data_IF_050275580281
#
_entry.id   IF_050275580281
#
_cell.length_a   1.000
_cell.length_b   1.000
_cell.length_c   1.000
_cell.angle_alpha   90.00
_cell.angle_beta   90.00
_cell.angle_gamma   90.00
#
_symmetry.space_group_name_H-M   'P 1'
#
loop_
_entity.id
_entity.type
_entity.pdbx_description
1 polymer ?
#
# COMPACT_ATOMS: atom_id res chain seq x y z
N UNK A 1 -30.17 -20.85 44.08
CA UNK A 1 -30.73 -20.46 42.43
C UNK A 1 -30.75 -19.87 41.86
N UNK A 2 -30.29 -20.97 40.33
CA UNK A 2 -30.57 -19.16 39.37
C UNK A 2 -29.31 -19.39 38.65
N UNK A 3 -28.64 -20.11 37.70
CA UNK A 3 -27.25 -19.77 36.84
C UNK A 3 -27.93 -19.16 35.74
N UNK A 4 -26.76 -18.60 35.28
CA UNK A 4 -26.94 -17.60 33.89
C UNK A 4 -26.04 -17.34 33.25
N UNK A 5 -25.54 -18.15 32.23
CA UNK A 5 -24.31 -18.30 31.21
C UNK A 5 -24.64 -16.94 30.47
N UNK A 6 -23.10 -16.27 30.58
CA UNK A 6 -22.70 -15.08 29.90
C UNK A 6 -22.04 -15.62 28.41
N UNK A 7 -22.40 -15.25 27.64
CA UNK A 7 -22.17 -15.69 26.24
C UNK A 7 -20.82 -14.66 25.81
N UNK A 8 -19.60 -15.16 25.55
CA UNK A 8 -18.65 -14.43 25.34
C UNK A 8 -18.62 -13.37 23.71
N UNK A 9 -18.34 -12.72 23.48
CA UNK A 9 -18.71 -11.62 22.64
C UNK A 9 -16.90 -11.52 22.10
N UNK A 10 -16.21 -11.97 21.25
CA UNK A 10 -15.21 -11.79 20.55
C UNK A 10 -15.41 -10.55 19.83
N UNK A 11 -14.84 -9.58 20.32
CA UNK A 11 -14.07 -8.37 20.09
C UNK A 11 -13.12 -8.59 19.25
N UNK A 12 -13.27 -8.62 18.44
CA UNK A 12 -12.30 -7.85 16.96
C UNK A 12 -11.62 -6.69 17.63
N UNK A 13 -10.90 -6.69 17.77
CA UNK A 13 -9.59 -5.21 17.87
C UNK A 13 -9.44 -5.12 16.77
N UNK A 14 -9.46 -4.16 15.81
CA UNK A 14 -8.80 -3.40 15.33
C UNK A 14 -7.31 -3.15 15.73
N UNK A 15 -5.90 -3.34 15.76
CA UNK A 15 -5.03 -3.03 15.63
C UNK A 15 -5.18 -1.64 15.41
N UNK A 16 -4.64 -0.87 15.86
CA UNK A 16 -4.31 0.95 16.05
C UNK A 16 -2.86 0.95 16.09
N UNK A 17 -2.20 0.51 14.66
CA UNK A 17 -0.73 0.29 14.80
C UNK A 17 -0.16 1.89 14.67
N UNK A 18 0.41 1.89 16.06
CA UNK A 18 1.49 3.19 16.53
C UNK A 18 2.67 3.39 15.78
N UNK A 19 3.20 4.64 15.19
CA UNK A 19 4.67 5.23 15.24
C UNK A 19 4.38 6.79 14.56
N UNK A 20 4.78 7.50 15.19
CA UNK A 20 4.73 8.62 14.89
C UNK A 20 3.52 9.35 14.40
N UNK A 21 2.80 9.29 14.61
CA UNK A 21 1.43 9.83 15.30
C UNK A 21 0.36 8.38 15.00
N UNK A 22 -0.85 8.09 15.71
CA UNK A 22 -1.53 7.39 15.78
C UNK A 22 -2.63 7.09 14.31
N UNK A 23 -2.40 8.08 13.33
CA UNK A 23 -2.85 7.95 11.82
C UNK A 23 -2.08 8.47 10.80
N UNK A 24 -0.51 8.16 10.82
CA UNK A 24 0.49 8.36 9.77
C UNK A 24 -0.01 7.22 9.00
N UNK A 25 -0.53 5.63 9.85
CA UNK A 25 -0.37 4.69 9.89
C UNK A 25 -1.59 3.90 9.16
N UNK A 26 -3.22 4.62 9.08
CA UNK A 26 -3.88 4.54 8.87
C UNK A 26 -3.93 4.75 6.53
N UNK A 27 -2.77 5.49 6.69
CA UNK A 27 -2.46 4.90 5.10
C UNK A 27 -1.34 3.79 4.77
N UNK A 28 -1.59 2.50 5.69
CA UNK A 28 -0.74 1.60 5.46
C UNK A 28 -1.86 -0.12 5.58
N UNK A 29 -2.77 0.01 5.26
CA UNK A 29 -3.55 -0.74 4.84
C UNK A 29 -4.83 -1.36 5.13
N UNK A 30 -5.49 -0.36 6.33
CA UNK A 30 -6.55 -0.99 7.08
C UNK A 30 -7.81 -0.56 6.03
N UNK A 31 -8.80 -2.44 5.82
CA UNK A 31 -10.12 -1.96 4.94
C UNK A 31 -11.03 -0.86 5.77
N UNK A 32 -10.96 0.42 5.35
CA UNK A 32 -12.17 1.23 5.48
C UNK A 32 -13.33 1.56 5.04
N UNK A 33 -14.29 1.89 5.41
CA UNK A 33 -15.47 1.67 5.35
C UNK A 33 -15.75 2.69 3.51
N UNK A 34 -16.91 2.35 3.10
CA UNK A 34 -16.84 2.79 1.49
C UNK A 34 -16.46 4.27 1.75
N UNK A 35 -17.61 4.87 2.27
CA UNK A 35 -17.66 6.67 2.40
C UNK A 35 -16.55 7.28 3.07
N UNK A 36 -16.19 6.29 4.05
CA UNK A 36 -14.56 7.32 4.62
C UNK A 36 -13.83 7.14 3.59
N UNK A 37 -13.51 5.92 2.74
CA UNK A 37 -12.50 5.93 2.00
C UNK A 37 -12.54 7.00 0.71
N UNK A 38 -14.27 7.49 0.45
CA UNK A 38 -14.71 8.59 -0.62
C UNK A 38 -14.12 9.35 -0.55
N UNK A 39 -14.71 10.29 0.85
CA UNK A 39 -14.07 11.36 1.48
C UNK A 39 -12.21 11.66 1.49
N UNK A 40 -11.91 10.76 1.50
CA UNK A 40 -10.40 10.80 1.65
C UNK A 40 -9.48 11.04 0.36
N UNK A 41 -10.49 10.16 -0.34
CA UNK A 41 -10.15 10.44 -1.62
C UNK A 41 -10.61 11.73 -2.40
N UNK A 42 -11.64 12.34 -2.16
CA UNK A 42 -11.51 13.70 -2.82
C UNK A 42 -10.69 14.94 -1.88
N UNK A 43 -10.45 14.76 -0.40
CA UNK A 43 -9.19 15.64 0.39
C UNK A 43 -7.83 15.61 -0.24
N UNK A 44 -7.76 14.44 -0.66
CA UNK A 44 -6.09 13.77 -1.31
C UNK A 44 -5.94 14.49 -2.46
N UNK A 45 -7.44 14.55 -3.32
CA UNK A 45 -7.29 15.37 -5.14
C UNK A 45 -6.82 16.64 -4.59
N UNK A 46 -7.76 17.41 -4.12
CA UNK A 46 -7.64 18.84 -3.58
C UNK A 46 -6.09 19.36 -3.38
N UNK A 47 -5.40 18.40 -2.63
CA UNK A 47 -4.17 18.48 -2.24
C UNK A 47 -2.98 17.96 -3.15
N UNK A 48 -2.91 17.92 -4.05
CA UNK A 48 -2.08 17.34 -5.37
C UNK A 48 -0.54 17.49 -5.27
N UNK A 49 -1.01 19.24 -5.43
CA UNK A 49 0.86 19.74 -5.42
C UNK A 49 1.41 19.60 -4.80
N UNK A 50 0.76 19.82 -3.02
CA UNK A 50 1.42 19.30 -1.98
C UNK A 50 2.04 18.26 -1.45
N UNK A 51 0.78 17.32 -2.10
CA UNK A 51 1.41 16.11 -1.82
C UNK A 51 2.63 15.65 -2.80
N UNK A 52 3.02 15.92 -4.17
CA UNK A 52 4.16 15.79 -4.78
C UNK A 52 5.04 16.41 -4.21
N UNK A 53 5.33 17.86 -3.41
CA UNK A 53 6.32 18.08 -3.06
C UNK A 53 6.97 17.48 -1.93
N UNK A 54 6.05 17.15 -0.78
CA UNK A 54 6.05 16.63 0.49
C UNK A 54 6.36 15.39 0.55
N UNK A 55 5.84 14.78 -0.14
CA UNK A 55 6.31 13.11 -0.02
C UNK A 55 7.31 12.66 -0.48
N UNK A 56 8.36 11.67 0.33
CA UNK A 56 9.51 11.44 -0.42
C UNK A 56 9.35 10.57 -1.53
N UNK A 57 10.75 10.20 -2.50
CA UNK A 57 10.82 9.31 -3.61
C UNK A 57 10.74 8.30 -3.24
N UNK A 58 10.42 6.96 -3.60
CA UNK A 58 10.88 5.45 -3.43
C UNK A 58 12.68 5.84 -3.66
N UNK A 59 13.17 4.45 -2.77
CA UNK A 59 14.63 4.44 -3.24
C UNK A 59 15.07 3.68 -5.12
N UNK A 60 15.71 4.10 -5.61
CA UNK A 60 16.63 3.45 -7.05
C UNK A 60 16.06 1.86 -6.75
N UNK A 61 17.08 1.31 -5.89
CA UNK A 61 16.91 0.16 -5.83
C UNK A 61 15.54 -0.38 -5.46
N UNK A 62 14.48 -0.24 -4.99
CA UNK A 62 13.04 -0.48 -5.20
C UNK A 62 12.64 -0.68 -6.53
N UNK A 63 12.71 0.01 -7.70
CA UNK A 63 12.97 -0.19 -8.92
C UNK A 63 13.18 -0.98 -9.20
N UNK A 64 14.51 -1.09 -9.12
CA UNK A 64 15.84 -2.19 -9.45
C UNK A 64 15.21 -3.51 -9.57
N UNK A 65 15.15 -3.60 -8.31
CA UNK A 65 14.22 -4.80 -7.47
C UNK A 65 13.16 -5.31 -8.62
N UNK A 66 12.47 -4.45 -8.41
CA UNK A 66 11.02 -4.36 -8.99
C UNK A 66 10.96 -5.45 -10.48
N UNK A 67 11.72 -4.55 -11.27
CA UNK A 67 12.28 -4.80 -12.83
C UNK A 67 13.17 -6.25 -12.86
N UNK A 68 13.59 -6.66 -12.39
CA UNK A 68 14.85 -7.62 -12.08
C UNK A 68 13.47 -9.01 -11.63
N UNK A 69 12.48 -8.75 -10.87
CA UNK A 69 11.80 -9.81 -10.02
C UNK A 69 10.50 -10.37 -11.08
N UNK A 70 10.05 -9.20 -11.85
CA UNK A 70 9.00 -9.28 -12.45
C UNK A 70 9.46 -9.54 -14.33
N UNK A 71 11.08 -9.47 -14.51
CA UNK A 71 11.45 -9.98 -15.52
C UNK A 71 10.64 -8.67 -16.63
N UNK A 72 10.82 -7.72 -16.13
CA UNK A 72 10.79 -6.83 -17.00
C UNK A 72 11.67 -6.02 -17.96
N UNK A 73 11.49 -6.30 -19.35
CA UNK A 73 11.79 -5.63 -20.85
C UNK A 73 11.95 -4.27 -21.10
N UNK A 74 12.71 -3.11 -21.27
CA UNK A 74 12.26 -1.94 -22.04
C UNK A 74 11.42 -2.12 -23.15
N UNK A 75 10.49 -1.11 -23.40
CA UNK A 75 8.85 -1.18 -24.14
C UNK A 75 7.91 -2.22 -23.18
N UNK A 76 8.34 -2.89 -22.95
CA UNK A 76 7.11 -3.68 -21.72
C UNK A 76 5.70 -2.53 -21.45
N UNK A 77 4.33 -2.99 -21.21
CA UNK A 77 3.45 -2.55 -20.84
C UNK A 77 2.83 -2.67 -19.49
N UNK A 78 3.00 -1.45 -18.43
CA UNK A 78 3.01 -1.85 -16.84
C UNK A 78 1.53 -0.83 -16.97
N UNK A 79 0.67 -1.30 -16.12
CA UNK A 79 -0.70 -0.48 -15.43
C UNK A 79 -0.46 -0.17 -14.23
N UNK A 80 -0.29 1.13 -13.39
CA UNK A 80 -0.34 2.23 -12.04
C UNK A 80 -1.67 2.25 -11.65
N UNK A 81 -2.03 1.88 -10.43
CA UNK A 81 -3.47 1.71 -10.12
C UNK A 81 -3.21 3.11 -8.86
N UNK A 82 -3.70 4.27 -9.12
CA UNK A 82 -3.73 5.32 -8.48
C UNK A 82 -2.50 5.55 -8.25
N UNK A 83 -1.93 6.80 -9.29
CA UNK A 83 -0.26 6.93 -9.62
C UNK A 83 -0.41 8.30 -9.05
N UNK A 84 -1.65 9.23 -8.61
CA UNK A 84 -1.60 10.26 -7.66
C UNK A 84 -0.85 11.35 -8.67
N UNK A 85 0.58 11.77 -8.45
CA UNK A 85 0.87 12.98 -9.37
C UNK A 85 1.94 12.14 -10.07
N UNK A 86 2.06 10.88 -10.31
CA UNK A 86 2.80 10.21 -11.52
C UNK A 86 4.41 10.21 -10.30
N UNK A 87 4.79 10.19 -9.28
CA UNK A 87 6.16 10.24 -8.38
C UNK A 87 6.72 8.66 -8.99
N UNK A 88 5.65 7.44 -8.59
CA UNK A 88 6.15 6.44 -8.86
C UNK A 88 6.43 6.01 -10.65
N UNK A 89 5.64 6.61 -11.37
CA UNK A 89 5.02 6.32 -12.73
C UNK A 89 6.44 6.75 -13.13
N UNK A 90 7.24 8.19 -13.20
CA UNK A 90 8.42 9.19 -13.75
C UNK A 90 9.86 7.77 -13.46
N UNK A 91 9.69 7.26 -12.22
CA UNK A 91 11.12 6.17 -12.30
C UNK A 91 11.19 4.92 -13.29
N UNK A 92 9.74 4.46 -13.62
CA UNK A 92 9.64 3.62 -14.64
C UNK A 92 9.64 3.87 -16.07
N UNK A 93 8.90 4.85 -16.40
CA UNK A 93 8.99 5.48 -17.95
C UNK A 93 10.61 5.88 -17.94
N UNK A 94 10.98 6.57 -16.98
CA UNK A 94 12.91 6.68 -17.23
C UNK A 94 13.29 5.39 -18.12
N UNK A 95 12.97 4.25 -17.15
CA UNK A 95 13.57 3.28 -17.56
C UNK A 95 13.20 2.57 -19.10
N UNK A 96 11.81 2.87 -20.08
CA UNK A 96 11.73 2.90 -21.41
C UNK A 96 10.18 2.14 -21.05
N UNK A 97 10.04 1.91 -19.84
CA UNK A 97 8.39 1.43 -19.77
C UNK A 97 7.27 2.27 -20.59
N UNK A 98 5.87 1.08 -21.24
CA UNK A 98 5.19 1.82 -21.60
C UNK A 98 3.97 1.83 -20.35
N UNK A 99 3.92 3.13 -20.19
CA UNK A 99 2.77 3.18 -18.86
C UNK A 99 1.70 3.85 -18.66
N UNK A 100 0.00 2.75 -18.52
CA UNK A 100 -1.18 3.37 -18.11
C UNK A 100 -1.14 3.64 -16.55
N UNK A 101 -1.11 4.87 -16.53
CA UNK A 101 -2.03 5.21 -14.97
C UNK A 101 -3.17 5.53 -15.15
N UNK A 102 -4.11 4.84 -13.97
CA UNK A 102 -5.52 4.85 -13.87
C UNK A 102 -5.60 5.57 -12.40
N UNK A 103 -6.00 7.12 -12.73
CA UNK A 103 -6.44 7.52 -11.36
C UNK A 103 -7.53 8.36 -11.23
N UNK A 104 -8.19 8.01 -9.82
CA UNK A 104 -9.35 8.72 -9.87
C UNK A 104 -9.31 10.11 -9.46
N UNK A 105 -8.59 10.81 -8.59
CA UNK A 105 -9.19 12.15 -8.53
C UNK A 105 -8.72 12.86 -10.09
N UNK A 106 -9.42 14.05 -10.15
CA UNK A 106 -9.16 14.54 -11.38
C UNK A 106 -8.38 15.68 -11.49
N UNK A 107 -8.02 16.64 -9.93
CA UNK A 107 -6.63 17.22 -9.97
C UNK A 107 -4.90 16.01 -9.66
N UNK A 108 -5.60 15.16 -9.22
CA UNK A 108 -3.88 14.38 -9.22
C UNK A 108 -3.83 13.79 -10.79
N UNK A 109 -4.58 13.36 -11.09
CA UNK A 109 -4.63 13.14 -12.69
C UNK A 109 -4.27 14.50 -13.51
N UNK A 110 -4.56 15.37 -13.28
CA UNK A 110 -4.25 16.53 -14.18
C UNK A 110 -2.60 16.46 -13.69
N UNK A 111 -2.38 16.87 -12.37
CA UNK A 111 -0.95 16.86 -12.33
C UNK A 111 -0.17 15.56 -12.60
N UNK A 112 -0.65 14.12 -13.16
CA UNK A 112 -0.08 13.29 -13.46
C UNK A 112 0.45 13.56 -14.73
N UNK A 113 -0.36 13.89 -15.44
CA UNK A 113 -0.56 14.88 -17.05
C UNK A 113 0.35 15.14 -16.86
N UNK A 114 0.94 16.59 -16.18
CA UNK A 114 1.59 17.97 -16.29
C UNK A 114 3.38 17.34 -16.35
N UNK A 115 3.51 16.27 -14.99
CA UNK A 115 4.18 15.94 -15.20
C UNK A 115 4.91 14.46 -15.41
N UNK A 116 4.14 14.29 -16.49
CA UNK A 116 4.70 13.01 -16.88
C UNK A 116 4.82 13.35 -18.39
N UNK A 117 4.64 14.09 -19.20
CA UNK A 117 4.43 14.94 -20.24
C UNK A 117 6.03 14.51 -21.08
N UNK A 118 6.09 13.98 -22.22
CA UNK A 118 7.03 13.63 -22.37
C UNK A 118 8.09 12.56 -22.37
N UNK A 119 7.25 11.63 -21.56
CA UNK A 119 7.22 10.45 -20.88
C UNK A 119 6.39 8.90 -21.73
N UNK A 120 6.73 8.14 -21.93
CA UNK A 120 5.80 7.10 -22.10
C UNK A 120 4.30 6.60 -21.50
N UNK A 121 4.22 7.44 -20.58
CA UNK A 121 3.23 7.64 -20.00
C UNK A 121 1.83 8.23 -20.36
N UNK A 122 0.71 7.16 -19.93
CA UNK A 122 -0.65 8.26 -20.38
C UNK A 122 -1.16 8.00 -19.06
N UNK A 123 -2.42 8.73 -18.87
CA UNK A 123 -2.89 8.83 -17.29
C UNK A 123 -4.09 9.07 -18.03
N UNK A 124 -5.20 8.10 -17.42
CA UNK A 124 -6.88 7.53 -17.55
C UNK A 124 -7.40 7.92 -16.21
N UNK A 125 -8.09 9.54 -16.21
CA UNK A 125 -9.10 9.30 -15.10
C UNK A 125 -10.35 8.80 -14.66
N UNK A 126 -10.40 7.63 -13.93
CA UNK A 126 -11.28 6.73 -13.64
C UNK A 126 -11.26 5.86 -12.49
N UNK A 127 -12.07 5.12 -12.58
CA UNK A 127 -11.71 3.55 -11.27
C UNK A 127 -11.11 2.98 -11.72
N UNK A 128 -10.36 2.30 -11.02
CA UNK A 128 -9.96 0.73 -11.47
C UNK A 128 -10.32 -0.77 -11.56
N UNK A 129 -11.63 -0.49 -10.64
CA UNK A 129 -12.57 -1.03 -10.95
C UNK A 129 -13.35 -1.30 -12.00
N UNK A 130 -13.69 -0.81 -12.20
CA UNK A 130 -14.41 -0.34 -14.17
C UNK A 130 -13.42 -0.12 -15.24
N UNK A 131 -12.10 0.41 -15.12
CA UNK A 131 -11.42 -0.01 -16.11
C UNK A 131 -11.10 -0.79 -16.66
N UNK A 132 -10.43 -1.09 -17.79
CA UNK A 132 -9.93 -2.14 -18.74
C UNK A 132 -9.18 -2.08 -19.88
N UNK A 133 -8.01 -2.38 -19.70
CA UNK A 133 -6.55 -2.54 -20.72
C UNK A 133 -7.18 -3.13 -22.55
N UNK A 134 -6.49 -2.18 -23.49
CA UNK A 134 -6.62 -2.32 -24.41
C UNK A 134 -5.78 -3.65 -24.58
N UNK A 135 -4.78 -3.85 -24.24
CA UNK A 135 -3.78 -4.78 -24.40
C UNK A 135 -3.74 -5.60 -23.20
N UNK A 136 -3.53 -6.61 -22.63
CA UNK A 136 -2.44 -7.08 -21.52
C UNK A 136 -1.77 -6.69 -20.98
N UNK A 137 -1.21 -6.21 -19.75
CA UNK A 137 -0.07 -5.54 -19.11
C UNK A 137 1.44 -6.89 -18.68
N UNK A 138 2.20 -6.52 -18.96
CA UNK A 138 3.55 -7.46 -18.29
C UNK A 138 3.64 -7.33 -17.15
N UNK A 139 3.16 -5.88 -15.88
CA UNK A 139 3.04 -5.82 -14.73
C UNK A 139 1.66 -4.82 -14.38
N UNK A 140 0.94 -5.28 -13.19
CA UNK A 140 0.01 -3.97 -12.77
C UNK A 140 0.66 -4.14 -10.77
N UNK A 141 0.94 -2.37 -10.86
CA UNK A 141 1.42 -2.26 -9.84
C UNK A 141 0.53 -0.98 -9.10
N UNK A 142 1.08 -0.85 -7.74
CA UNK A 142 0.14 0.33 -6.87
C UNK A 142 1.11 0.46 -5.88
N UNK A 143 1.49 1.70 -6.23
CA UNK A 143 2.47 2.47 -4.54
C UNK A 143 2.09 3.48 -3.44
N UNK A 144 1.40 2.75 -2.79
CA UNK A 144 0.71 3.09 -1.28
C UNK A 144 -0.89 3.85 -2.12
N UNK A 145 -1.50 2.61 -2.90
CA UNK A 145 -2.71 3.05 -3.63
C UNK A 145 -3.60 2.16 -3.22
N UNK A 146 -3.13 0.93 -2.76
CA UNK A 146 -3.62 -0.36 -3.26
C UNK A 146 -5.13 -0.41 -2.56
N UNK A 147 -4.66 -0.45 -1.09
CA UNK A 147 -5.91 0.04 0.13
C UNK A 147 -7.10 0.88 -0.21
N UNK A 148 -7.32 1.62 -0.97
CA UNK A 148 -7.89 2.52 -2.21
C UNK A 148 -9.08 1.85 -2.95
N UNK A 149 -8.08 0.39 -3.18
CA UNK A 149 -9.13 0.06 -4.42
C UNK A 149 -10.23 -1.18 -3.75
N UNK A 150 -11.26 -1.03 -4.15
CA UNK A 150 -12.47 -2.27 -3.77
C UNK A 150 -11.93 -3.86 -3.44
N UNK A 151 -11.92 -3.89 -2.19
CA UNK A 151 -10.93 -5.47 -2.01
C UNK A 151 -12.11 -6.44 -2.43
N UNK A 152 -13.30 -6.43 -2.90
CA UNK A 152 -13.80 -7.33 -3.28
C UNK A 152 -13.17 -7.75 -4.99
N UNK A 153 -12.79 -6.45 -5.42
CA UNK A 153 -12.51 -6.87 -6.79
C UNK A 153 -11.24 -6.57 -7.38
N UNK A 154 -10.64 -5.76 -6.12
CA UNK A 154 -9.02 -5.43 -6.78
C UNK A 154 -7.88 -6.91 -7.59
N UNK A 155 -8.07 -7.82 -6.94
CA UNK A 155 -7.11 -8.83 -7.45
C UNK A 155 -7.76 -9.28 -8.58
N UNK A 156 -9.30 -9.54 -8.53
CA UNK A 156 -9.57 -10.09 -10.15
C UNK A 156 -9.44 -8.98 -11.41
N UNK A 157 -9.01 -7.94 -10.94
CA UNK A 157 -9.10 -6.77 -11.93
C UNK A 157 -7.65 -6.86 -12.70
N UNK A 158 -6.34 -6.73 -11.39
CA UNK A 158 -5.43 -6.72 -11.76
C UNK A 158 -5.11 -8.32 -12.40
N UNK A 159 -5.77 -9.35 -12.21
CA UNK A 159 -5.59 -10.17 -12.53
C UNK A 159 -5.79 -10.26 -14.07
N UNK A 160 -6.77 -9.71 -14.52
CA UNK A 160 -7.95 -9.83 -15.54
C UNK A 160 -6.99 -8.64 -16.56
N UNK A 161 -6.37 -8.12 -16.34
CA UNK A 161 -5.26 -6.76 -16.92
C UNK A 161 -3.74 -7.37 -17.43
N UNK A 162 -3.67 -8.37 -16.34
CA UNK A 162 -2.45 -9.07 -16.80
C UNK A 162 -1.89 -10.15 -17.79
N UNK A 163 -1.26 -10.28 -18.90
CA UNK A 163 -0.93 -11.04 -19.59
C UNK A 163 -0.69 -12.18 -18.73
N UNK A 164 -0.57 -13.68 -19.14
CA UNK A 164 -0.18 -14.84 -18.24
C UNK A 164 1.32 -14.84 -18.31
N UNK A 165 1.75 -15.25 -17.25
CA UNK A 165 2.79 -14.71 -16.61
C UNK A 165 3.32 -14.13 -16.19
N UNK A 166 2.49 -12.35 -16.47
CA UNK A 166 2.64 -11.26 -16.13
C UNK A 166 2.56 -11.19 -14.13
N UNK A 167 2.83 -9.50 -14.00
CA UNK A 167 3.19 -9.42 -12.17
C UNK A 167 2.28 -8.55 -11.57
N UNK A 168 1.80 -8.77 -10.66
CA UNK A 168 1.59 -7.72 -9.64
C UNK A 168 2.52 -7.62 -8.51
N UNK A 169 2.72 -5.97 -8.87
CA UNK A 169 3.91 -5.33 -7.66
C UNK A 169 2.86 -4.68 -6.54
N UNK A 170 3.13 -4.45 -5.47
CA UNK A 170 2.29 -3.49 -4.32
C UNK A 170 3.59 -3.40 -3.42
N UNK A 171 3.71 -1.74 -3.17
CA UNK A 171 4.49 -1.23 -1.94
C UNK A 171 3.66 -0.33 -1.39
N UNK A 172 3.82 0.06 -0.06
CA UNK A 172 3.65 0.57 0.73
C UNK A 172 5.12 1.13 1.47
N UNK A 173 4.55 2.62 1.95
CA UNK A 173 5.75 3.39 2.41
C UNK A 173 5.67 3.97 3.78
N UNK A 174 6.06 3.79 4.77
CA UNK A 174 5.62 4.65 6.24
C UNK A 174 7.14 4.67 7.19
N UNK A 175 6.71 5.71 8.37
CA UNK A 175 7.62 5.93 8.85
C UNK A 175 8.22 4.47 10.04
N UNK A 176 9.48 4.73 10.38
CA UNK A 176 9.77 3.86 10.47
C UNK A 176 11.00 4.33 11.50
N UNK A 177 11.14 3.79 12.94
CA UNK A 177 12.15 4.23 13.86
C UNK A 177 13.53 3.26 14.13
N UNK A 178 14.46 3.27 13.27
CA UNK A 178 15.95 2.66 13.51
C UNK A 178 16.50 3.07 15.07
N UNK A 179 17.41 2.36 15.70
CA UNK A 179 18.11 1.79 16.50
C UNK A 179 18.61 3.52 16.79
N UNK A 180 18.89 4.27 17.85
CA UNK A 180 19.59 5.53 17.69
C UNK A 180 18.93 6.84 16.59
N UNK A 181 17.32 6.30 16.10
CA UNK A 181 16.82 7.46 15.38
C UNK A 181 16.68 8.55 16.08
N UNK A 182 16.21 10.01 15.56
CA UNK A 182 15.90 11.17 16.57
C UNK A 182 14.77 11.11 17.13
N UNK A 183 15.20 11.86 18.41
CA UNK A 183 14.31 12.19 19.84
C UNK A 183 13.25 12.82 20.13
N UNK A 184 13.25 13.47 19.18
CA UNK A 184 11.83 14.26 18.73
C UNK A 184 10.66 13.51 18.05
N UNK A 185 10.80 12.49 17.24
CA UNK A 185 10.04 11.74 17.45
C UNK A 185 8.91 11.34 18.79
N UNK A 186 10.07 10.91 20.09
CA UNK A 186 9.16 10.50 21.17
C UNK A 186 8.77 11.92 22.17
N UNK A 187 9.63 12.80 21.90
CA UNK A 187 9.30 14.35 22.55
C UNK A 187 7.94 14.76 22.24
N UNK A 188 7.50 14.98 20.84
CA UNK A 188 6.71 15.59 20.46
C UNK A 188 5.26 14.59 20.72
N UNK A 189 5.54 13.59 21.45
CA UNK A 189 4.29 12.53 22.43
C UNK A 189 3.10 13.39 22.59
N UNK A 190 4.03 14.28 23.56
CA UNK A 190 3.03 14.82 24.94
C UNK A 190 2.28 16.05 24.24
N UNK A 191 2.47 16.62 22.73
CA UNK A 191 1.66 17.35 22.15
C UNK A 191 0.44 16.16 21.74
N UNK A 192 0.88 15.85 21.01
CA UNK A 192 -0.23 14.70 20.38
C UNK A 192 -1.07 14.23 21.61
N UNK A 193 -0.62 13.74 22.90
CA UNK A 193 -1.33 12.90 23.66
C UNK A 193 -2.81 14.66 24.60
N UNK A 194 -1.92 15.41 24.24
CA UNK A 194 -2.53 16.53 24.74
C UNK A 194 -3.35 17.06 23.96
N UNK A 195 -3.43 16.77 22.41
CA UNK A 195 -4.11 17.52 21.89
C UNK A 195 -5.54 16.49 21.39
N UNK A 196 -5.08 15.01 21.99
CA UNK A 196 -6.11 13.87 21.55
C UNK A 196 -5.74 12.70 20.27
N UNK A 197 -4.55 13.04 20.37
CA UNK A 197 -4.26 12.55 19.06
C UNK A 197 -2.83 11.75 19.60
N UNK A 198 -2.53 11.48 20.46
CA UNK A 198 -2.00 10.27 21.22
C UNK A 198 -1.72 8.93 20.52
N UNK A 199 -0.94 8.39 20.47
CA UNK A 199 -0.85 7.17 20.34
C UNK A 199 -1.61 6.03 21.42
N UNK A 200 -2.32 5.39 21.30
CA UNK A 200 -2.06 3.93 22.24
C UNK A 200 -1.52 3.37 23.05
N UNK A 201 -1.36 3.09 24.15
CA UNK A 201 -0.01 2.68 24.65
C UNK A 201 0.26 1.32 24.67
N UNK A 202 1.78 1.45 24.05
CA UNK A 202 2.03 -0.18 23.84
C UNK A 202 1.95 -0.07 22.00
N UNK A 203 1.83 1.09 21.60
CA UNK A 203 1.47 0.59 20.31
C UNK A 203 2.81 0.61 19.59
N UNK A 204 3.06 0.16 18.64
CA UNK A 204 4.24 -0.74 18.20
C UNK A 204 4.84 0.27 16.96
N UNK A 205 6.10 0.59 16.91
CA UNK A 205 7.14 1.82 16.30
C UNK A 205 7.72 0.99 15.16
N UNK A 206 7.50 0.70 14.45
CA UNK A 206 7.84 -0.14 13.52
C UNK A 206 9.54 0.12 12.87
N UNK A 207 10.48 -0.62 13.38
CA UNK A 207 11.19 -0.43 12.72
C UNK A 207 11.55 -1.10 10.81
N UNK A 208 12.84 -0.13 10.48
CA UNK A 208 13.47 -0.57 9.28
C UNK A 208 13.35 -2.05 9.22
N UNK A 209 12.54 -2.70 8.26
CA UNK A 209 12.36 -3.57 7.69
C UNK A 209 11.35 -4.87 8.43
N UNK A 210 10.37 -3.69 9.59
CA UNK A 210 8.81 -4.25 9.62
C UNK A 210 8.05 -3.93 9.20
N UNK A 211 7.74 -2.89 8.42
CA UNK A 211 6.66 -2.75 7.68
C UNK A 211 5.65 -3.76 7.28
N UNK A 212 4.49 -3.97 7.24
CA UNK A 212 3.73 -4.97 7.23
C UNK A 212 3.16 -5.35 5.68
N UNK A 213 4.30 -6.19 4.57
CA UNK A 213 3.76 -6.66 3.27
C UNK A 213 2.19 -6.75 2.73
N UNK A 214 2.24 -7.04 1.60
CA UNK A 214 0.72 -7.24 0.74
C UNK A 214 0.77 -8.77 0.66
N UNK A 215 1.74 -9.63 1.35
CA UNK A 215 1.33 -11.25 1.37
C UNK A 215 0.12 -11.82 1.37
N UNK A 216 0.12 -11.82 2.85
CA UNK A 216 -1.70 -12.08 2.78
C UNK A 216 -2.89 -12.01 2.42
N UNK A 217 -2.86 -10.98 1.53
CA UNK A 217 -4.31 -10.39 1.30
C UNK A 217 -3.61 -11.29 -0.57
N UNK A 218 -2.85 -11.44 -0.97
CA UNK A 218 -2.45 -11.78 -2.24
C UNK A 218 -2.97 -12.98 -2.27
N UNK A 219 -1.94 -13.75 -1.15
CA UNK A 219 -2.28 -15.31 -1.35
C UNK A 219 -3.41 -15.38 -1.05
N UNK A 220 -4.24 -14.91 -0.22
CA UNK A 220 -5.55 -15.03 0.16
C UNK A 220 -6.63 -15.21 -1.35
N UNK A 221 -6.24 -14.08 -2.08
CA UNK A 221 -7.12 -14.07 -3.52
C UNK A 221 -7.11 -15.41 -4.07
N UNK A 222 -6.05 -16.75 -4.32
CA UNK A 222 -5.81 -17.48 -4.62
C UNK A 222 -5.61 -17.20 -6.47
N UNK A 223 -5.04 -16.00 -6.85
CA UNK A 223 -5.00 -15.69 -7.87
C UNK A 223 -3.42 -15.46 -8.37
N UNK A 224 -2.97 -15.18 -7.30
CA UNK A 224 -1.56 -14.46 -7.57
C UNK A 224 -0.41 -15.78 -6.77
N UNK A 225 0.94 -15.70 -7.01
CA UNK A 225 1.70 -16.81 -6.00
C UNK A 225 3.01 -15.67 -5.85
N UNK A 226 2.95 -15.33 -4.86
CA UNK A 226 4.44 -14.32 -3.86
C UNK A 226 5.43 -14.87 -4.59
N UNK A 227 6.17 -14.48 -5.43
CA UNK A 227 7.62 -14.09 -5.74
C UNK A 227 8.73 -14.00 -4.74
N UNK A 228 8.45 -12.48 -4.49
CA UNK A 228 9.60 -11.73 -3.34
C UNK A 228 8.61 -10.77 -2.50
N UNK A 229 9.30 -10.45 -1.46
CA UNK A 229 9.12 -9.53 -0.88
C UNK A 229 10.68 -8.36 -0.05
N UNK A 230 10.26 -7.46 -0.21
CA UNK A 230 11.84 -6.60 -0.33
C UNK A 230 10.94 -5.58 0.55
N UNK A 231 12.10 -5.39 1.73
CA UNK A 231 12.09 -4.19 2.82
C UNK A 231 13.07 -3.20 2.62
N UNK A 232 13.12 -1.76 1.88
CA UNK A 232 13.91 -0.55 2.14
C UNK A 232 13.60 -0.03 3.46
N UNK A 233 14.97 0.78 3.67
CA UNK A 233 15.20 1.66 4.83
C UNK A 233 16.02 3.28 4.57
N UNK A 234 15.49 4.36 4.45
CA UNK A 234 16.04 5.39 4.57
C UNK A 234 16.05 6.52 5.02
N UNK A 235 16.65 7.44 5.65
CA UNK A 235 16.63 8.36 6.28
C UNK A 235 16.51 10.36 5.54
N UNK A 236 15.25 10.94 5.88
CA UNK A 236 15.53 12.33 5.09
C UNK A 236 15.31 13.11 6.46
N UNK A 237 15.93 14.33 6.23
CA UNK A 237 16.14 15.88 6.82
C UNK A 237 15.21 16.53 6.35
N UNK A 238 14.39 17.18 7.37
CA UNK A 238 13.01 18.19 6.82
C UNK A 238 13.76 19.26 8.09
N UNK A 239 13.30 19.97 7.47
CA UNK A 239 13.15 21.64 7.82
C UNK A 239 11.74 21.81 8.84
N UNK A 240 11.56 22.69 9.66
CA UNK A 240 10.27 22.53 10.35
C UNK A 240 9.77 22.93 9.38
N UNK A 241 9.00 23.68 8.57
CA UNK A 241 8.23 23.76 7.37
C UNK A 241 7.70 22.46 6.33
N UNK A 242 8.91 22.52 6.06
CA UNK A 242 9.18 21.34 4.86
C UNK A 242 8.45 19.66 5.97
N UNK A 243 8.77 19.89 7.11
CA UNK A 243 8.11 18.34 7.86
C UNK A 243 6.40 18.61 7.89
N UNK A 244 5.79 19.99 8.28
CA UNK A 244 4.47 20.25 8.67
C UNK A 244 3.80 20.07 7.18
N UNK A 245 4.72 20.45 6.42
CA UNK A 245 3.85 20.31 4.62
C UNK A 245 3.96 18.90 4.56
N UNK A 246 4.53 17.70 4.94
CA UNK A 246 4.52 16.69 5.12
C UNK A 246 3.57 16.14 5.45
N UNK A 247 3.29 16.16 6.68
CA UNK A 247 2.53 16.29 7.97
C UNK A 247 0.92 16.21 6.97
N UNK A 248 0.95 17.49 6.73
CA UNK A 248 -0.14 18.14 5.94
C UNK A 248 -0.86 17.23 4.88
N UNK A 249 0.12 16.11 4.17
CA UNK A 249 -0.33 15.10 3.48
C UNK A 249 -0.79 14.05 4.08
N UNK A 250 -1.32 13.60 5.01
CA UNK A 250 -1.82 12.36 5.51
C UNK A 250 -2.63 12.54 6.32
N UNK A 251 -3.45 11.48 5.73
CA UNK A 251 -4.92 11.39 6.23
C UNK A 251 -5.38 12.10 7.62
N UNK A 252 -4.53 11.18 8.94
CA UNK A 252 -4.65 11.59 10.39
C UNK A 252 -4.47 13.24 10.45
N UNK A 253 -3.67 14.07 9.90
CA UNK A 253 -3.53 15.61 10.09
C UNK A 253 -4.47 16.21 9.14
N UNK A 254 -4.84 15.73 8.28
CA UNK A 254 -6.12 15.83 7.65
C UNK A 254 -7.16 16.31 8.36
N UNK A 255 -7.61 15.33 9.12
CA UNK A 255 -8.78 15.13 9.61
C UNK A 255 -9.14 15.53 11.07
N UNK A 256 -7.42 16.54 11.45
CA UNK A 256 -7.55 16.96 12.95
C UNK A 256 -8.11 18.46 12.59
N UNK A 257 -8.87 19.29 13.89
CA UNK A 257 -9.51 20.59 14.26
C UNK A 257 -8.11 21.50 13.49
N UNK A 258 -8.73 22.68 13.19
CA UNK A 258 -7.66 24.01 13.55
C UNK A 258 -6.87 23.77 14.41
N UNK A 259 -7.74 24.24 15.62
CA UNK A 259 -7.33 24.02 16.73
C UNK A 259 -5.96 23.18 17.25
N UNK A 260 -6.45 21.68 16.74
CA UNK A 260 -5.05 20.69 17.05
C UNK A 260 -4.15 20.80 16.00
N UNK A 261 -4.06 21.55 14.95
CA UNK A 261 -3.51 21.40 14.10
C UNK A 261 -2.58 22.65 14.47
N UNK A 262 -3.02 23.88 14.56
CA UNK A 262 -2.31 25.31 15.00
C UNK A 262 -1.42 24.53 16.50
N UNK A 263 -1.70 24.03 17.58
CA UNK A 263 -1.41 23.65 18.38
C UNK A 263 -0.13 22.75 18.33
N UNK A 264 -0.43 21.53 17.43
CA UNK A 264 0.84 20.80 16.56
C UNK A 264 2.12 21.35 16.59
N UNK A 265 1.79 22.34 15.30
CA UNK A 265 2.65 23.00 14.51
C UNK A 265 3.65 23.74 14.61
N UNK A 266 2.55 24.78 15.50
CA UNK A 266 2.95 25.83 16.45
C UNK A 266 4.28 25.40 17.50
N UNK A 267 4.08 23.39 18.00
CA UNK A 267 5.07 23.61 18.61
C UNK A 267 6.06 22.57 17.93
N UNK A 268 5.82 21.93 17.07
CA UNK A 268 7.03 21.18 15.83
C UNK A 268 8.24 22.70 15.30
N UNK A 269 7.35 23.81 15.29
CA UNK A 269 8.53 24.71 15.08
C UNK A 269 9.41 24.96 15.67
N UNK A 270 8.77 25.45 17.07
CA UNK A 270 9.14 25.72 18.51
C UNK A 270 10.36 24.96 19.09
N UNK A 271 10.33 23.61 19.05
CA UNK A 271 11.46 22.69 18.92
C UNK A 271 12.34 22.59 18.11
N UNK A 272 11.86 22.73 17.22
CA UNK A 272 12.96 22.80 15.84
C UNK A 272 13.43 23.83 15.91
N UNK A 273 13.26 25.15 16.06
CA UNK A 273 14.23 25.91 15.89
C UNK A 273 14.90 26.00 17.40
N UNK A 274 15.20 25.26 18.35
CA UNK A 274 15.89 25.60 19.41
C UNK A 274 17.15 24.65 19.30
N UNK A 275 17.29 23.91 18.00
CA UNK A 275 17.86 22.64 17.61
C UNK A 275 19.49 23.40 16.78
N UNK A 276 20.67 22.77 17.04
CA UNK A 276 21.60 23.60 16.09
C UNK A 276 21.56 23.32 14.43
N UNK A 277 20.75 22.82 13.84
CA UNK A 277 20.53 22.40 12.89
C UNK A 277 19.01 22.56 12.51
N UNK A 278 18.56 22.99 13.28
CA UNK A 278 16.82 23.52 13.19
C UNK A 278 16.25 22.00 12.14
N UNK A 279 16.31 21.20 12.36
CA UNK A 279 15.96 19.88 11.59
C UNK A 279 15.59 18.70 11.91
N UNK A 280 14.40 17.93 11.43
CA UNK A 280 14.27 16.46 11.97
C UNK A 280 14.68 15.58 11.22
N UNK A 281 15.52 14.22 11.40
CA UNK A 281 15.60 13.30 10.74
C UNK A 281 14.84 12.54 10.94
N UNK A 282 13.65 12.08 9.74
CA UNK A 282 12.88 11.18 9.62
C UNK A 282 13.41 9.48 9.36
N UNK A 283 13.34 8.39 10.00
CA UNK A 283 13.40 7.34 9.18
C UNK A 283 12.18 7.13 7.74
N UNK A 284 12.66 6.51 7.06
CA UNK A 284 10.92 5.85 5.98
C UNK A 284 11.95 4.91 5.82
N UNK A 285 10.82 3.73 5.95
CA UNK A 285 10.86 1.94 5.20
C UNK A 285 9.85 2.06 3.55
N UNK A 286 10.14 1.32 3.03
CA UNK A 286 9.09 0.88 2.05
C UNK A 286 9.17 -0.56 2.31
N UNK A 287 7.82 -1.60 1.84
CA UNK A 287 7.80 -2.66 1.81
C UNK A 287 7.45 -3.52 0.12
N UNK A 288 8.18 -3.70 -0.51
CA UNK A 288 7.64 -4.40 -1.94
C UNK A 288 7.42 -5.46 -1.77
N UNK A 289 6.22 -6.23 -2.41
CA UNK A 289 5.12 -7.44 -2.43
C UNK A 289 5.74 -7.52 -4.42
N UNK A 290 6.19 -8.63 -5.08
CA UNK A 290 6.02 -9.01 -5.86
C UNK A 290 5.52 -9.89 -6.17
N UNK A 291 4.30 -10.66 -6.96
CA UNK A 291 3.36 -11.65 -7.16
C UNK A 291 3.48 -11.97 -9.19
N UNK A 292 3.80 -13.53 -9.03
CA UNK A 292 3.26 -13.76 -10.37
C UNK A 292 1.72 -14.27 -10.33
N UNK A 293 0.91 -14.03 -11.65
CA UNK A 293 -0.18 -14.23 -12.14
C UNK A 293 -0.27 -15.59 -12.23
N UNK A 294 -1.26 -16.29 -11.27
CA UNK A 294 -1.42 -18.24 -11.88
C UNK A 294 -2.03 -18.02 -13.02
N UNK A 295 -1.87 -19.11 -13.78
CA UNK A 295 -2.79 -19.45 -14.53
C UNK A 295 -3.96 -19.84 -14.22
N UNK A 296 -5.17 -19.79 -15.17
CA UNK A 296 -6.51 -20.49 -15.22
C UNK A 296 -6.32 -21.77 -14.75
N UNK A 297 -7.12 -22.49 -13.37
CA UNK A 297 -6.99 -23.79 -13.52
C UNK A 297 -7.96 -24.09 -14.51
N UNK A 298 -7.57 -24.75 -15.58
CA UNK A 298 -8.27 -25.53 -16.79
C UNK A 298 -9.49 -26.18 -15.86
N UNK A 299 -10.29 -26.08 -16.42
CA UNK A 299 -11.76 -26.62 -15.95
C UNK A 299 -11.62 -28.72 -16.28
N UNK A 300 -10.77 -28.74 -17.08
CA UNK A 300 -10.60 -30.45 -17.03
C UNK A 300 -10.13 -31.16 -16.06
N UNK A 301 -9.65 -30.81 -14.96
CA UNK A 301 -9.53 -31.85 -14.04
C UNK A 301 -10.48 -31.45 -12.94
N UNK A 302 -11.83 -31.43 -13.13
CA UNK A 302 -13.43 -31.30 -12.39
C UNK A 302 -13.72 -32.76 -13.07
N UNK A 303 -13.65 -33.39 -13.54
CA UNK A 303 -14.56 -34.76 -14.85
C UNK A 303 -13.75 -35.74 -14.92
N UNK A 304 -12.64 -35.72 -13.79
CA UNK A 304 -12.39 -37.79 -14.38
C UNK A 304 -13.40 -38.68 -13.45
N UNK A 305 -13.64 -38.98 -14.35
CA UNK A 305 -14.51 -39.97 -13.08
C UNK A 305 -14.00 -41.53 -12.82
N UNK A 306 -14.38 -41.29 -11.19
CA UNK A 306 -13.27 -42.59 -10.54
C UNK A 306 -14.42 -43.30 -11.04
N UNK A 307 -13.25 -44.35 -11.96
CA UNK A 307 -13.23 -45.60 -12.53
C UNK A 307 -13.45 -46.26 -10.92
N UNK A 308 -14.60 -47.25 -11.09
CA UNK A 308 -15.23 -47.80 -9.09
C UNK A 308 -14.25 -49.05 -10.42
N UNK A 309 -13.27 -49.89 -9.99
CA UNK A 309 -13.07 -51.10 -10.56
C UNK A 309 -13.54 -51.81 -9.22
N UNK A 310 -14.79 -52.58 -9.40
CA UNK A 310 -14.93 -53.51 -7.83
C UNK A 310 -14.48 -55.01 -8.77
N UNK A 311 -13.45 -55.18 -7.73
CA UNK A 311 -12.77 -56.87 -8.10
C UNK A 311 -13.90 -57.55 -7.16
N UNK A 312 -14.17 -58.56 -7.73
CA UNK A 312 -15.03 -59.86 -7.45
C UNK A 312 -13.97 -60.50 -6.95
N UNK A 313 -13.79 -61.16 -6.00
CA UNK A 313 -13.53 -61.93 -5.47
C UNK A 313 -13.35 -63.54 -6.21
N UNK A 314 -12.48 -64.34 -6.57
CA UNK A 314 -13.03 -65.95 -6.97
C UNK A 314 -13.16 -66.62 -5.86
N UNK A 315 -14.83 -67.34 -6.10
CA UNK A 315 -15.30 -68.65 -5.67
C UNK A 315 -13.77 -69.78 -5.60
N UNK A 316 -14.25 -69.80 -4.42
CA UNK A 316 -13.08 -71.28 -4.06
C UNK A 316 -14.47 -72.59 -4.07
N UNK A 317 -14.26 -73.40 -4.55
CA UNK A 317 -14.96 -74.47 -4.86
C UNK A 317 -14.44 -75.89 -4.01
N UNK A 318 -14.71 -76.44 -2.93
CA UNK A 318 -14.54 -77.64 -2.13
C UNK A 318 -15.40 -78.59 -2.85
N UNK A 319 -14.70 -79.74 -3.46
CA UNK A 319 -15.60 -81.15 -3.06
C UNK A 319 -14.53 -81.74 -2.21
N UNK A 320 -15.61 -82.89 -2.12
CA UNK A 320 -15.27 -84.04 -0.90
C UNK A 320 -14.25 -84.53 -0.39
#
# INVERSE_FOLDING_TARGET
GGGGAGAGQDGAGAGRDGGGTGRDLRDTGGVQPDEERERLRATFDRAAERYHRARPDYPEALYDDLVALAGLEPGDRLVEVGCATGKATLPLARRGFRITCVELGGELAAAARRNLAGWPAQVVQGRFEDWRPEEPASLVFAATAWHWVDPAVRYQRAWAALRPGGHLALWTAGHVFPDGGDPFFREIQDVYDEIGEGLPPGAARPRPGELPDARGGIEASGLFEVVAVRQYGWEQVYQAEAYIELLSTFSGHLEMQNWQRDRLYGEIRRRLARRPDRSVRRGWGAVLTVARRREERSAEARDRPVDSHTSSPPGGSISA
#
